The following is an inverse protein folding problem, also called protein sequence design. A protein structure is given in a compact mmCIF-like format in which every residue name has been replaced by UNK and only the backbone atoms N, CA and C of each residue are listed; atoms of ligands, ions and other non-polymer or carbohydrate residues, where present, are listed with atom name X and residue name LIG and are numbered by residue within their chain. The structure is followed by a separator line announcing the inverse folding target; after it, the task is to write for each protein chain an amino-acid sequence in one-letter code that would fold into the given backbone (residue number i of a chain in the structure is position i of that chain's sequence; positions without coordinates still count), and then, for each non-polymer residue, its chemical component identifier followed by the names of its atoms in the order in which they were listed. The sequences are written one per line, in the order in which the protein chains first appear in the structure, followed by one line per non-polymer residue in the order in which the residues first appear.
data_IF_760226973295
#
_entry.id   IF_760226973295
#
_cell.length_a   1.000
_cell.length_b   1.000
_cell.length_c   1.000
_cell.angle_alpha   90.00
_cell.angle_beta   90.00
_cell.angle_gamma   90.00
#
_symmetry.space_group_name_H-M   'P 1'
#
loop_
_entity.id
_entity.type
_entity.pdbx_description
1 polymer ?
#
# COMPACT_ATOMS: atom_id res chain seq x y z
N UNK A 1 -11.48 -5.09 -16.89
CA UNK A 1 -10.94 -3.41 -16.58
C UNK A 1 -12.46 -2.88 -16.06
N UNK A 2 -12.27 -3.04 -14.71
CA UNK A 2 -13.54 -1.61 -13.77
C UNK A 2 -12.89 -0.40 -13.71
N UNK A 3 -13.92 0.38 -14.39
CA UNK A 3 -13.31 2.11 -14.84
C UNK A 3 -11.97 2.35 -15.17
N UNK A 4 -11.71 1.58 -16.05
CA UNK A 4 -10.17 1.50 -16.52
C UNK A 4 -9.13 1.24 -16.52
N UNK A 5 -9.41 0.69 -14.69
CA UNK A 5 -8.39 0.17 -14.12
C UNK A 5 -8.04 -1.77 -14.03
N UNK A 6 -7.17 -1.74 -13.71
CA UNK A 6 -6.39 -3.23 -14.16
C UNK A 6 -6.64 -3.71 -12.24
N UNK A 7 -7.51 -4.99 -12.37
CA UNK A 7 -7.32 -5.67 -11.43
C UNK A 7 -6.67 -5.77 -10.12
N UNK A 8 -5.19 -5.87 -10.75
CA UNK A 8 -4.18 -5.61 -9.77
C UNK A 8 -3.89 -4.26 -9.16
N UNK A 9 -4.25 -2.79 -9.71
CA UNK A 9 -4.39 -1.68 -9.31
C UNK A 9 -5.65 -1.54 -8.33
N UNK A 10 -6.53 -2.20 -8.84
CA UNK A 10 -7.71 -2.13 -7.83
C UNK A 10 -7.38 -2.89 -6.86
N UNK A 11 -6.41 -4.08 -6.51
CA UNK A 11 -6.35 -4.59 -5.27
C UNK A 11 -5.41 -4.12 -4.76
N UNK A 12 -4.55 -3.26 -5.21
CA UNK A 12 -3.61 -2.45 -4.78
C UNK A 12 -4.21 -0.58 -3.45
N UNK A 13 -5.36 -0.62 -4.45
CA UNK A 13 -6.19 0.46 -3.85
C UNK A 13 -7.22 -0.04 -2.70
N UNK A 14 -7.67 -1.82 -3.25
CA UNK A 14 -8.52 -1.83 -1.95
C UNK A 14 -7.53 -2.12 -0.60
N UNK A 15 -6.14 -2.66 -0.32
CA UNK A 15 -4.76 -2.93 0.97
C UNK A 15 -5.17 -1.48 1.02
N UNK A 16 -4.70 -0.85 0.84
CA UNK A 16 -4.21 1.27 0.98
C UNK A 16 -5.53 1.38 1.62
N UNK A 17 -6.85 1.56 1.05
CA UNK A 17 -7.88 1.87 1.98
C UNK A 17 -8.28 1.04 3.32
N UNK A 18 -8.18 -0.31 3.50
CA UNK A 18 -8.10 -1.03 4.36
C UNK A 18 -7.14 -0.28 5.67
N UNK A 19 -5.82 -0.80 4.53
CA UNK A 19 -4.84 0.08 5.83
C UNK A 19 -5.28 1.25 6.38
N UNK A 20 -5.21 2.03 5.37
CA UNK A 20 -5.19 3.84 5.91
C UNK A 20 -6.43 3.92 6.64
N UNK A 21 -7.77 3.47 6.11
CA UNK A 21 -9.06 3.03 7.46
C UNK A 21 -8.73 2.51 8.85
N UNK A 22 -8.22 1.46 8.46
CA UNK A 22 -7.52 1.00 10.12
C UNK A 22 -6.89 1.85 10.85
N UNK A 23 -6.15 2.49 10.47
CA UNK A 23 -5.11 4.06 11.14
C UNK A 23 -5.97 5.08 11.59
N UNK A 24 -6.55 5.60 10.84
CA UNK A 24 -7.78 6.66 10.77
C UNK A 24 -9.26 5.90 12.16
N UNK A 25 -8.71 5.33 11.94
CA UNK A 25 -10.05 3.96 13.34
C UNK A 25 -9.45 5.29 14.65
N UNK A 26 -7.92 5.07 14.80
CA UNK A 26 -7.44 5.07 15.57
C UNK A 26 -6.65 4.17 16.42
N UNK A 27 -6.73 2.97 15.45
CA UNK A 27 -6.33 1.51 16.29
C UNK A 27 -5.03 1.18 15.82
N UNK A 28 -4.02 0.78 16.98
CA UNK A 28 -2.70 0.53 16.81
C UNK A 28 -1.98 0.41 15.67
N UNK A 29 -1.06 1.05 14.81
CA UNK A 29 -0.92 0.48 13.55
C UNK A 29 -0.34 -0.94 13.48
N UNK A 30 0.44 -1.19 14.48
CA UNK A 30 1.14 -2.73 14.42
C UNK A 30 -0.14 -3.89 14.62
N UNK A 31 -0.97 -3.71 14.85
CA UNK A 31 -2.31 -4.27 14.65
C UNK A 31 -3.28 -4.29 13.29
N UNK A 32 -3.12 -2.94 12.98
CA UNK A 32 -3.90 -2.14 11.55
C UNK A 32 -3.06 -3.17 10.82
N UNK A 33 -2.55 -2.85 10.65
CA UNK A 33 -1.43 -4.01 9.80
C UNK A 33 -1.82 -5.67 9.31
N UNK A 34 -2.07 -6.27 10.33
CA UNK A 34 -2.19 -7.44 10.18
C UNK A 34 -3.47 -7.65 10.12
N UNK A 35 -5.18 -6.54 10.63
CA UNK A 35 -6.18 -7.22 10.62
C UNK A 35 -6.04 -5.84 8.91
N UNK A 36 -5.80 -5.04 8.25
CA UNK A 36 -5.72 -4.71 6.67
C UNK A 36 -5.86 -5.83 6.12
N UNK A 37 -4.57 -6.13 6.13
CA UNK A 37 -3.48 -7.56 5.03
C UNK A 37 -5.05 -8.58 5.01
N UNK A 38 -5.79 -9.02 6.32
CA UNK A 38 -7.10 -10.10 6.31
C UNK A 38 -8.46 -9.44 5.80
N UNK A 39 -8.41 -8.54 5.67
CA UNK A 39 -9.68 -7.46 4.97
C UNK A 39 -9.51 -7.61 3.76
N UNK A 40 -8.42 -7.02 3.76
CA UNK A 40 -7.94 -6.95 1.88
C UNK A 40 -8.27 -8.02 1.60
N UNK A 41 -7.37 -8.82 1.80
CA UNK A 41 -7.32 -10.50 1.34
C UNK A 41 -8.82 -11.02 1.02
N UNK A 42 -9.26 -11.06 1.93
CA UNK A 42 -10.63 -11.46 1.66
C UNK A 42 -12.09 -10.80 0.74
N UNK A 43 -11.62 -9.31 0.61
CA UNK A 43 -12.42 -8.32 -0.48
C UNK A 43 -11.89 -8.90 -1.95
N UNK A 44 -10.48 -8.66 -1.79
CA UNK A 44 -10.05 -9.53 -3.32
C UNK A 44 -10.69 -10.49 -3.68
N UNK A 45 -10.37 -11.72 -2.83
CA UNK A 45 -10.89 -12.97 -2.95
C UNK A 45 -12.14 -13.36 -3.21
N UNK A 46 -12.97 -12.34 -2.92
CA UNK A 46 -14.30 -11.90 -3.46
C UNK A 46 -14.69 -11.97 -4.31
N UNK A 47 -13.76 -10.23 -4.91
CA UNK A 47 -14.12 -9.90 -6.36
C UNK A 47 -12.98 -10.97 -7.28
N UNK A 48 -12.38 -11.18 -6.94
CA UNK A 48 -11.85 -12.31 -7.99
C UNK A 48 -12.25 -13.78 -8.28
N UNK A 49 -12.96 -13.72 -6.97
CA UNK A 49 -14.03 -15.11 -7.80
C UNK A 49 -15.41 -14.64 -8.05
N UNK A 50 -15.76 -13.77 -8.52
CA UNK A 50 -16.59 -12.73 -8.90
C UNK A 50 -16.45 -12.50 -10.65
N UNK A 51 -15.42 -12.89 -10.84
CA UNK A 51 -14.73 -12.46 -12.12
C UNK A 51 -14.15 -10.81 -12.40
N UNK A 52 -14.87 -10.04 -11.35
CA UNK A 52 -14.45 -8.55 -11.39
C UNK A 52 -12.85 -8.01 -11.55
N UNK A 53 -11.78 -9.12 -10.83
CA UNK A 53 -10.53 -8.17 -11.02
C UNK A 53 -9.49 -9.30 -12.28
N UNK A 54 -9.70 -8.78 -13.31
CA UNK A 54 -8.98 -9.30 -14.25
C UNK A 54 -8.20 -8.51 -14.52
N UNK A 55 -6.76 -9.11 -14.76
CA UNK A 55 -5.59 -8.11 -14.93
C UNK A 55 -5.03 -8.62 -16.16
N UNK A 56 -5.20 -7.70 -17.45
CA UNK A 56 -4.32 -7.96 -18.51
C UNK A 56 -2.98 -8.37 -19.14
N UNK A 57 -2.83 -9.75 -19.18
CA UNK A 57 -1.69 -10.25 -19.22
C UNK A 57 -1.22 -10.27 -21.01
N UNK A 58 0.02 -10.17 -21.61
CA UNK A 58 0.67 -10.31 -22.96
C UNK A 58 0.19 -12.02 -23.28
N UNK A 59 0.06 -11.99 -24.40
CA UNK A 59 -0.45 -13.83 -24.42
C UNK A 59 0.65 -14.10 -24.91
N UNK A 60 1.63 -14.74 -24.24
CA UNK A 60 2.97 -15.47 -24.34
C UNK A 60 2.61 -17.08 -25.03
N UNK A 61 1.51 -17.41 -25.49
CA UNK A 61 1.25 -18.54 -26.45
C UNK A 61 1.15 -18.05 -27.81
N UNK A 62 0.71 -16.97 -27.90
CA UNK A 62 0.37 -16.25 -29.79
C UNK A 62 1.74 -16.40 -30.33
N UNK A 63 1.36 -16.40 -32.02
CA UNK A 63 2.42 -16.85 -32.50
C UNK A 63 3.63 -15.44 -32.69
N UNK A 64 2.20 -14.64 -32.81
CA UNK A 64 3.38 -13.06 -32.47
C UNK A 64 4.37 -12.72 -32.01
N UNK A 65 4.10 -13.15 -30.18
CA UNK A 65 4.93 -13.25 -28.59
C UNK A 65 6.22 -14.33 -29.50
N UNK A 66 6.14 -15.49 -29.68
CA UNK A 66 7.17 -16.35 -30.37
C UNK A 66 8.15 -15.64 -31.24
N UNK A 67 7.43 -14.98 -32.16
CA UNK A 67 8.21 -14.39 -33.26
C UNK A 67 9.03 -13.66 -32.89
N UNK A 68 8.47 -12.43 -31.83
CA UNK A 68 9.33 -11.70 -30.93
C UNK A 68 10.15 -12.28 -30.36
N UNK A 69 10.13 -13.21 -29.85
CA UNK A 69 11.33 -13.98 -28.98
C UNK A 69 12.53 -14.36 -30.00
N UNK A 70 11.49 -15.05 -30.81
CA UNK A 70 12.81 -15.67 -31.78
C UNK A 70 13.48 -14.50 -32.66
N UNK A 71 13.52 -13.10 -33.14
CA UNK A 71 13.88 -12.21 -33.43
C UNK A 71 15.10 -11.78 -32.93
N UNK A 72 15.46 -12.10 -31.24
CA UNK A 72 16.29 -11.97 -30.66
C UNK A 72 15.53 -10.57 -29.35
N UNK A 73 14.75 -10.78 -29.37
CA UNK A 73 13.55 -10.06 -27.73
C UNK A 73 14.18 -10.85 -26.81
N UNK A 74 15.00 -10.54 -25.46
CA UNK A 74 15.06 -10.81 -24.29
C UNK A 74 13.21 -10.99 -23.62
N UNK A 75 12.38 -11.94 -23.13
CA UNK A 75 11.27 -12.11 -22.86
C UNK A 75 11.08 -11.27 -21.88
N UNK A 76 12.32 -11.06 -20.92
CA UNK A 76 11.50 -10.52 -19.46
C UNK A 76 11.79 -8.66 -20.26
N UNK A 77 11.85 -8.19 -21.28
CA UNK A 77 11.75 -6.95 -22.08
C UNK A 77 10.81 -6.73 -22.76
N UNK A 78 9.93 -7.87 -23.09
CA UNK A 78 8.46 -7.31 -23.10
C UNK A 78 7.69 -7.42 -22.36
N UNK A 79 6.61 -5.72 -22.44
CA UNK A 79 6.00 -5.83 -21.58
C UNK A 79 4.75 -4.94 -22.69
N UNK A 80 3.60 -4.79 -21.35
CA UNK A 80 2.59 -4.39 -22.09
C UNK A 80 2.83 -2.66 -22.88
N UNK A 81 3.61 -1.96 -22.27
CA UNK A 81 3.67 -0.14 -22.39
C UNK A 81 5.04 -0.38 -23.87
N UNK A 82 5.97 -1.31 -24.25
CA UNK A 82 6.96 -1.39 -24.74
C UNK A 82 6.44 -2.31 -26.64
N UNK A 83 5.39 -2.87 -26.39
CA UNK A 83 5.32 -3.67 -27.35
C UNK A 83 3.20 -3.46 -27.14
N UNK A 84 2.55 -2.74 -27.59
CA UNK A 84 1.14 -2.42 -27.40
C UNK A 84 0.33 -3.11 -28.05
N UNK A 85 0.68 -3.76 -29.45
CA UNK A 85 0.45 -4.38 -30.52
C UNK A 85 0.48 -5.86 -30.31
N UNK A 86 0.92 -6.38 -29.12
CA UNK A 86 0.93 -7.66 -28.65
C UNK A 86 -0.29 -8.54 -28.26
N UNK A 87 -1.07 -9.62 -28.55
CA UNK A 87 -2.51 -9.83 -27.98
C UNK A 87 -2.55 -10.02 -27.08
N UNK A 88 -3.88 -9.89 -25.82
CA UNK A 88 -3.68 -9.91 -24.59
C UNK A 88 -4.75 -10.78 -23.43
N UNK A 89 -4.36 -11.76 -22.89
CA UNK A 89 -5.27 -12.34 -22.60
C UNK A 89 -5.47 -12.05 -20.65
N UNK A 90 -7.18 -11.86 -20.93
CA UNK A 90 -7.83 -12.02 -19.20
C UNK A 90 -7.42 -12.54 -18.70
N UNK A 91 -6.48 -12.31 -17.35
CA UNK A 91 -6.19 -13.67 -16.50
C UNK A 91 -6.72 -13.12 -14.89
N UNK A 92 -7.21 -13.74 -14.26
CA UNK A 92 -7.38 -13.72 -12.72
C UNK A 92 -6.37 -13.16 -12.21
N UNK A 93 -6.35 -12.13 -10.92
CA UNK A 93 -5.15 -11.89 -10.33
C UNK A 93 -4.65 -13.02 -9.22
N UNK A 94 -5.26 -13.95 -8.91
CA UNK A 94 -5.26 -15.15 -8.93
C UNK A 94 -5.22 -16.52 -9.74
N UNK A 95 -3.84 -16.18 -10.40
CA UNK A 95 -3.75 -17.22 -11.41
C UNK A 95 -3.81 -18.78 -10.85
N UNK A 96 -3.93 -19.42 -9.49
CA UNK A 96 -4.20 -20.47 -9.18
C UNK A 96 -4.95 -20.45 -8.21
N UNK A 97 -5.82 -19.63 -8.04
CA UNK A 97 -6.58 -19.90 -7.46
C UNK A 97 -6.69 -18.70 -6.07
N UNK A 98 -7.22 -18.28 -5.50
CA UNK A 98 -7.48 -17.46 -3.81
C UNK A 98 -7.04 -18.59 -2.76
N UNK A 99 -7.64 -20.03 -2.86
CA UNK A 99 -7.80 -20.82 -2.41
C UNK A 99 -5.97 -21.47 -1.68
N UNK A 100 -5.44 -20.94 -2.83
CA UNK A 100 -3.80 -21.77 -2.95
C UNK A 100 -3.10 -20.47 -2.60
N UNK A 101 -3.45 -19.43 -2.99
CA UNK A 101 -2.81 -17.85 -2.42
C UNK A 101 -3.16 -18.09 -0.57
N UNK A 102 -4.05 -18.14 -0.21
CA UNK A 102 -4.23 -18.17 1.22
C UNK A 102 -3.47 -19.50 2.00
N UNK A 103 -3.73 -21.00 1.07
CA UNK A 103 -2.90 -21.71 1.80
C UNK A 103 -1.14 -21.41 1.41
N UNK A 104 -1.07 -20.81 0.45
CA UNK A 104 0.68 -20.52 0.79
C UNK A 104 0.96 -19.49 1.56
N UNK A 105 -0.03 -18.34 1.92
CA UNK A 105 0.09 -17.63 2.96
C UNK A 105 0.22 -17.90 4.21
N UNK A 106 -0.75 -19.19 4.56
CA UNK A 106 -1.06 -19.56 6.15
C UNK A 106 0.54 -20.66 6.07
N UNK A 107 0.71 -21.24 5.21
CA UNK A 107 1.75 -22.12 5.22
C UNK A 107 3.32 -21.37 5.74
N UNK A 108 3.45 -19.91 5.14
CA UNK A 108 4.31 -18.94 5.57
C UNK A 108 4.55 -18.40 6.62
N UNK A 109 3.34 -18.08 7.02
CA UNK A 109 2.72 -17.65 8.62
C UNK A 109 2.82 -18.86 9.79
N UNK A 110 2.45 -19.76 9.36
CA UNK A 110 2.53 -21.28 10.59
C UNK A 110 4.10 -21.56 10.29
N UNK A 111 5.05 -21.73 9.50
CA UNK A 111 6.51 -21.91 9.06
C UNK A 111 7.09 -21.18 10.42
N UNK A 112 6.92 -19.65 9.72
CA UNK A 112 7.93 -18.63 10.66
C UNK A 112 7.36 -18.95 11.90
N UNK A 113 5.95 -18.90 12.60
CA UNK A 113 5.71 -19.21 13.92
C UNK A 113 6.46 -20.52 14.82
N UNK A 114 6.68 -21.42 13.50
CA UNK A 114 7.33 -22.44 13.90
C UNK A 114 8.87 -22.71 15.00
N UNK A 115 9.91 -21.34 13.37
CA UNK A 115 11.10 -20.97 13.79
C UNK A 115 10.93 -20.17 14.91
N UNK A 116 9.86 -19.24 15.13
CA UNK A 116 9.36 -18.18 16.31
C UNK A 116 9.52 -18.50 17.50
N UNK A 117 8.57 -19.60 17.64
CA UNK A 117 7.82 -20.38 18.95
C UNK A 117 9.59 -20.86 19.63
N UNK A 118 10.34 -21.24 18.58
CA UNK A 118 11.41 -21.59 19.56
C UNK A 118 12.86 -20.42 19.35
N UNK A 119 12.69 -19.40 19.33
CA UNK A 119 13.25 -18.30 19.14
C UNK A 119 12.66 -17.37 20.01
N UNK A 120 11.67 -17.06 20.99
CA UNK A 120 10.82 -16.24 21.61
C UNK A 120 10.61 -14.91 21.46
N UNK A 121 8.92 -14.66 21.43
CA UNK A 121 7.79 -14.29 20.75
C UNK A 121 8.32 -12.40 21.27
N UNK A 122 9.21 -11.93 22.31
CA UNK A 122 9.43 -10.36 22.58
C UNK A 122 10.05 -9.38 22.14
N UNK A 123 11.60 -9.92 21.00
CA UNK A 123 12.10 -9.08 20.51
C UNK A 123 11.64 -8.27 19.28
N UNK A 124 10.67 -8.89 18.65
CA UNK A 124 10.03 -8.33 17.13
C UNK A 124 9.23 -7.26 17.77
N UNK A 125 8.05 -7.46 18.55
CA UNK A 125 7.13 -6.07 18.88
C UNK A 125 7.71 -4.94 20.14
N UNK A 126 9.03 -5.36 20.19
CA UNK A 126 10.24 -4.19 21.45
C UNK A 126 10.66 -3.54 20.09
N UNK A 127 10.92 -4.38 19.08
CA UNK A 127 11.89 -3.98 17.92
C UNK A 127 10.79 -3.14 17.23
N UNK A 128 10.09 -3.27 16.76
CA UNK A 128 9.02 -2.39 16.18
C UNK A 128 8.68 -1.58 16.87
N UNK A 129 8.07 -1.41 17.98
CA UNK A 129 8.10 -0.16 18.68
C UNK A 129 9.36 0.59 18.67
N UNK A 130 10.62 0.35 18.99
CA UNK A 130 11.69 1.23 18.87
C UNK A 130 12.08 1.51 17.64
N UNK A 131 11.78 0.89 16.41
CA UNK A 131 11.33 1.67 15.06
C UNK A 131 10.78 2.21 14.67
N UNK A 132 9.47 2.44 15.12
CA UNK A 132 8.35 2.71 14.93
C UNK A 132 8.53 4.47 15.93
N UNK A 133 9.31 5.03 17.09
CA UNK A 133 9.94 5.59 17.67
C UNK A 133 10.88 6.14 17.56
N UNK A 134 11.70 5.60 16.91
CA UNK A 134 13.06 6.29 15.77
C UNK A 134 12.72 7.18 14.81
N UNK A 135 11.75 6.15 13.96
CA UNK A 135 11.48 7.18 12.99
C UNK A 135 10.34 8.33 13.16
N UNK A 136 9.63 8.44 14.29
CA UNK A 136 8.74 9.61 14.95
C UNK A 136 10.29 10.59 15.51
N UNK A 137 10.85 10.14 15.64
CA UNK A 137 12.16 11.22 16.35
C UNK A 137 12.99 11.95 14.95
N UNK A 138 13.43 10.57 13.96
CA UNK A 138 13.87 11.18 12.63
C UNK A 138 13.00 11.89 11.62
N UNK A 139 11.84 11.63 11.55
CA UNK A 139 11.00 12.87 11.17
C UNK A 139 10.96 14.23 12.03
N UNK A 140 10.66 13.79 12.92
CA UNK A 140 10.57 15.58 13.76
C UNK A 140 12.10 16.41 13.46
N UNK A 141 13.11 15.54 13.89
CA UNK A 141 14.15 16.22 13.45
C UNK A 141 14.68 16.61 12.41
N UNK A 142 14.27 16.11 11.46
CA UNK A 142 14.55 16.40 10.09
C UNK A 142 14.03 17.64 9.77
N UNK A 143 13.07 18.12 10.19
CA UNK A 143 12.18 18.81 10.09
C UNK A 143 11.07 19.07 8.67
N UNK A 144 11.31 17.82 8.06
CA UNK A 144 10.25 17.06 6.98
C UNK A 144 9.02 17.06 7.31
N UNK A 145 8.36 17.05 8.34
CA UNK A 145 7.10 16.97 8.79
C UNK A 145 6.45 18.58 8.32
N UNK A 146 7.34 19.47 9.23
CA UNK A 146 7.20 21.00 8.94
C UNK A 146 7.34 21.60 7.61
N UNK A 147 8.17 21.28 6.89
CA UNK A 147 8.18 21.90 5.28
C UNK A 147 7.41 21.35 4.24
N UNK A 148 6.99 19.86 4.74
CA UNK A 148 5.69 19.29 3.89
C UNK A 148 4.55 20.04 4.09
N UNK A 149 4.27 20.50 5.55
CA UNK A 149 2.54 21.57 5.97
C UNK A 149 2.91 22.73 5.26
N UNK A 150 4.06 23.26 5.45
CA UNK A 150 4.44 24.77 5.02
C UNK A 150 4.07 24.83 3.62
N UNK A 151 5.17 23.77 2.65
CA UNK A 151 4.55 23.43 1.32
C UNK A 151 2.93 23.28 0.89
N UNK A 152 2.43 22.55 1.39
CA UNK A 152 1.13 22.34 1.38
C UNK A 152 0.18 23.46 1.58
N UNK A 153 0.68 24.29 2.76
CA UNK A 153 -0.19 25.30 3.37
C UNK A 153 -0.30 26.31 2.10
N UNK A 154 1.19 26.46 1.39
CA UNK A 154 1.33 27.33 -0.06
C UNK A 154 0.38 27.03 -1.68
N UNK A 155 0.31 25.78 -1.33
CA UNK A 155 -0.26 25.00 -2.39
C UNK A 155 -1.83 25.09 -2.38
N UNK A 156 -2.77 25.02 -1.06
CA UNK A 156 -3.88 25.50 -0.92
C UNK A 156 -4.28 26.33 -0.52
N UNK A 157 -3.00 27.68 -0.13
CA UNK A 157 -3.55 29.18 0.51
C UNK A 157 -4.44 29.70 -0.51
N UNK A 158 -4.80 30.06 -1.76
CA UNK A 158 -5.27 30.66 -2.49
C UNK A 158 -7.32 29.82 -2.42
N UNK A 159 -7.14 28.77 -1.49
CA UNK A 159 -8.30 28.51 -1.60
C UNK A 159 -9.19 28.50 0.52
N UNK A 160 -9.72 29.32 0.54
CA UNK A 160 -10.54 29.54 1.17
C UNK A 160 -11.19 28.52 2.50
N UNK A 161 -9.67 28.56 3.41
CA UNK A 161 -9.53 27.39 4.33
C UNK A 161 -8.16 26.43 4.28
N UNK A 162 -7.64 27.17 3.17
CA UNK A 162 -6.84 25.58 2.92
C UNK A 162 -5.52 25.64 3.60
N UNK A 163 -5.32 26.36 4.81
CA UNK A 163 -4.28 26.27 6.09
C UNK A 163 -5.19 24.81 6.43
N UNK A 164 -6.24 25.01 6.96
CA UNK A 164 -6.88 23.80 7.71
C UNK A 164 -6.96 22.32 7.01
N UNK A 165 -7.12 22.57 5.39
CA UNK A 165 -7.33 21.32 4.70
C UNK A 165 -5.96 21.30 4.35
N UNK A 166 -4.82 21.81 4.41
CA UNK A 166 -3.30 21.35 4.55
C UNK A 166 -2.89 20.69 5.96
N UNK A 167 -3.47 21.14 7.05
CA UNK A 167 -3.17 21.12 8.00
C UNK A 167 -3.84 19.36 8.20
N UNK A 168 -5.23 19.38 8.58
CA UNK A 168 -5.85 17.66 7.91
C UNK A 168 -4.91 16.35 6.99
N UNK A 169 -5.09 17.25 5.88
CA UNK A 169 -3.83 16.09 5.34
C UNK A 169 -3.04 15.73 5.20
N UNK A 170 -1.98 16.23 5.23
CA UNK A 170 -0.71 16.46 5.77
C UNK A 170 -0.64 15.68 7.14
N UNK A 171 -1.76 16.10 8.27
CA UNK A 171 -1.40 15.64 9.44
C UNK A 171 -2.01 13.92 9.37
N UNK A 172 -2.85 13.85 8.69
CA UNK A 172 -3.12 12.36 8.35
C UNK A 172 -2.49 11.47 8.14
N UNK A 173 -1.50 11.87 6.80
CA UNK A 173 -0.66 10.97 6.09
C UNK A 173 0.81 11.27 7.15
N UNK A 174 1.16 11.73 7.29
CA UNK A 174 2.55 11.71 8.84
C UNK A 174 1.67 11.09 10.20
N UNK A 175 0.68 10.84 10.40
CA UNK A 175 -0.09 10.24 11.44
C UNK A 175 0.02 8.64 10.87
N UNK A 176 -0.34 8.43 10.24
CA UNK A 176 -0.49 7.09 9.21
C UNK A 176 0.93 6.71 8.90
N UNK A 177 1.72 7.11 8.86
CA UNK A 177 3.09 6.51 8.45
C UNK A 177 3.65 6.76 10.16
N UNK A 178 3.35 7.30 11.22
CA UNK A 178 4.54 7.48 12.59
C UNK A 178 3.80 7.30 13.52
N UNK A 179 2.27 7.18 13.51
CA UNK A 179 1.42 7.37 14.47
C UNK A 179 1.87 7.82 15.89
N UNK A 180 2.56 8.92 15.92
CA UNK A 180 2.99 9.68 16.95
C UNK A 180 3.07 11.59 16.46
N UNK A 181 2.81 11.18 15.10
CA UNK A 181 3.24 12.71 15.03
C UNK A 181 2.21 14.12 15.07
N UNK A 182 0.62 13.14 15.33
CA UNK A 182 -0.82 14.17 15.68
C UNK A 182 -0.71 14.77 16.43
N UNK A 183 -0.02 14.87 17.68
CA UNK A 183 0.25 16.07 18.92
C UNK A 183 1.34 16.68 18.00
N UNK A 184 2.40 16.54 18.03
CA UNK A 184 3.16 17.77 17.43
C UNK A 184 2.32 18.41 16.64
N UNK A 185 2.05 18.41 15.55
CA UNK A 185 1.43 18.87 14.07
C UNK A 185 0.18 19.41 14.71
N UNK A 186 -0.85 18.94 15.66
CA UNK A 186 -2.03 19.71 16.43
C UNK A 186 -1.12 21.19 17.24
N UNK A 187 -0.28 20.72 17.96
CA UNK A 187 0.76 22.08 18.23
C UNK A 187 1.26 23.13 17.82
N UNK A 188 2.41 22.45 16.69
CA UNK A 188 2.40 23.44 15.81
C UNK A 188 1.01 24.25 15.13
N UNK A 189 0.10 23.81 14.95
CA UNK A 189 -0.68 24.37 14.12
C UNK A 189 -1.55 25.18 14.69
N UNK A 190 -2.10 25.14 15.93
CA UNK A 190 -2.26 25.86 16.98
C UNK A 190 -1.34 27.14 17.23
N UNK A 191 0.23 26.75 17.32
CA UNK A 191 1.32 28.09 17.32
C UNK A 191 1.50 28.42 15.67
N UNK A 192 0.62 28.38 14.72
CA UNK A 192 1.05 28.55 13.71
C UNK A 192 -0.52 29.75 13.15
N UNK A 193 -1.63 29.53 14.21
CA UNK A 193 -2.84 30.76 14.21
C UNK A 193 -2.19 31.74 14.69
N UNK A 194 -2.55 32.63 13.70
CA UNK A 194 -2.17 34.50 13.89
C UNK A 194 -3.07 34.94 15.37
N UNK A 195 -2.76 35.42 16.07
CA UNK A 195 -3.08 36.39 17.48
C UNK A 195 -3.61 37.37 16.49
#
# INVERSE_FOLDING_TARGET
MILGLDGVEIGLIIVFMCLFGGILSGFPVAFAIGGAGVISFAIIAALDSAGLLIHQAIDTSSQVYMDLVHSGVKPDSVSVFRYPDLPRVAEAVFASGWETALNRNISFIVNRMNERVLAGQSIETLLAVLMFVLMGITLERSKIANDLLTTMARVFGPLPGGLAVSVVVVGAFLAASTGIVGATVVTMGLLSLPT
#
